data_IF_648252355635
#
_entry.id   IF_648252355635
#
_cell.length_a   1.000
_cell.length_b   1.000
_cell.length_c   1.000
_cell.angle_alpha   90.00
_cell.angle_beta   90.00
_cell.angle_gamma   90.00
#
_symmetry.space_group_name_H-M   'P 1'
#
loop_
_entity.id
_entity.type
_entity.pdbx_description
1 polymer ?
#
# COMPACT_ATOMS: atom_id res chain seq x y z
N UNK A 1 -9.75 -14.20 -2.70
CA UNK A 1 -9.42 -12.22 -3.27
C UNK A 1 -9.00 -12.26 -4.01
N UNK A 2 -8.79 -11.20 -4.93
CA UNK A 2 -7.41 -10.88 -5.94
C UNK A 2 -6.82 -9.55 -4.81
N UNK A 3 -5.47 -10.71 -4.67
CA UNK A 3 -4.34 -9.83 -3.97
C UNK A 3 -3.89 -8.83 -5.09
N UNK A 4 -3.97 -7.77 -5.08
CA UNK A 4 -3.20 -6.93 -6.06
C UNK A 4 -2.10 -6.84 -5.84
N UNK A 5 -1.44 -7.52 -5.13
CA UNK A 5 0.00 -7.74 -4.39
C UNK A 5 1.07 -8.37 -4.69
N UNK A 6 2.29 -8.21 -5.63
CA UNK A 6 2.72 -9.56 -5.71
C UNK A 6 3.67 -10.22 -4.59
N UNK A 7 3.75 -10.86 -3.46
CA UNK A 7 4.65 -11.56 -2.30
C UNK A 7 5.18 -12.86 -3.14
N UNK A 8 6.27 -12.89 -3.00
CA UNK A 8 7.10 -14.07 -3.22
C UNK A 8 6.77 -15.45 -2.02
N UNK A 9 7.07 -16.83 -1.87
CA UNK A 9 6.95 -17.50 -1.10
C UNK A 9 7.04 -17.11 0.09
N UNK A 10 6.84 -17.01 1.50
CA UNK A 10 7.71 -16.20 2.89
C UNK A 10 7.41 -14.75 2.74
N UNK A 11 6.93 -14.33 1.94
CA UNK A 11 7.07 -12.87 2.04
C UNK A 11 5.82 -11.98 3.16
N UNK A 12 6.08 -11.33 3.72
CA UNK A 12 4.68 -10.80 4.51
C UNK A 12 4.63 -9.53 4.75
N UNK A 13 3.78 -9.06 4.62
CA UNK A 13 3.23 -7.53 4.70
C UNK A 13 3.31 -7.09 6.63
N UNK A 14 4.05 -6.20 7.12
CA UNK A 14 4.51 -5.75 7.77
C UNK A 14 3.45 -4.30 8.09
N UNK A 15 3.08 -3.69 8.61
CA UNK A 15 2.39 -2.67 8.98
C UNK A 15 3.27 -1.88 9.78
N UNK A 16 3.98 -0.46 8.89
CA UNK A 16 4.88 0.25 9.35
C UNK A 16 4.13 1.65 10.27
N UNK A 17 3.07 2.18 9.37
CA UNK A 17 2.79 3.72 9.76
C UNK A 17 1.02 3.68 8.87
N UNK A 18 0.11 4.76 9.79
CA UNK A 18 -1.05 4.99 8.90
C UNK A 18 -0.80 6.63 9.26
N UNK A 19 -1.81 6.96 8.27
CA UNK A 19 -1.22 8.50 8.52
C UNK A 19 -3.13 9.28 7.28
N UNK A 20 -3.27 10.26 7.80
CA UNK A 20 -4.32 10.54 6.81
C UNK A 20 -3.74 11.98 6.26
N UNK A 21 -4.56 12.25 4.99
CA UNK A 21 -3.90 13.69 4.29
C UNK A 21 -5.67 13.89 3.97
N UNK A 22 -5.84 15.34 3.35
CA UNK A 22 -6.66 16.38 2.78
C UNK A 22 -7.76 17.60 4.02
N UNK A 23 -8.49 18.09 3.23
CA UNK A 23 -9.45 18.88 3.97
C UNK A 23 -10.22 18.30 5.14
N UNK A 24 -10.40 16.85 4.98
CA UNK A 24 -11.01 16.42 6.39
C UNK A 24 -10.66 15.28 6.40
N UNK A 25 -9.34 14.71 6.57
CA UNK A 25 -8.84 13.54 6.12
C UNK A 25 -9.61 12.42 5.29
N UNK A 26 -9.57 13.07 4.28
CA UNK A 26 -10.43 12.35 3.16
C UNK A 26 -9.69 11.47 2.29
N UNK A 27 -8.59 11.30 2.97
CA UNK A 27 -7.22 10.03 2.22
C UNK A 27 -6.74 9.57 3.51
N UNK A 28 -7.14 7.94 3.49
CA UNK A 28 -6.51 7.17 3.91
C UNK A 28 -4.83 6.70 3.59
N UNK A 29 -3.79 6.48 4.34
CA UNK A 29 -2.52 6.13 3.51
C UNK A 29 -2.30 5.22 4.65
N UNK A 30 -1.90 3.94 3.93
CA UNK A 30 -1.01 3.00 4.74
C UNK A 30 0.22 2.67 4.30
N UNK A 31 1.20 2.51 5.21
CA UNK A 31 2.72 1.54 4.37
C UNK A 31 2.95 0.68 5.28
N UNK A 32 3.45 -0.25 4.50
CA UNK A 32 3.72 -1.19 4.41
C UNK A 32 5.90 -2.12 4.42
N UNK A 33 5.95 -2.65 5.33
CA UNK A 33 7.38 -3.01 4.55
C UNK A 33 6.94 -4.53 4.25
N UNK A 34 7.40 -4.99 2.93
CA UNK A 34 7.53 -6.33 2.26
C UNK A 34 8.66 -7.14 3.17
N UNK A 35 8.39 -7.98 4.06
CA UNK A 35 9.22 -8.88 5.01
C UNK A 35 9.51 -10.22 4.72
N UNK A 36 10.54 -10.70 4.30
CA UNK A 36 11.20 -12.34 3.87
C UNK A 36 11.34 -13.11 4.81
N UNK A 37 11.03 -14.52 4.77
CA UNK A 37 11.02 -15.61 6.03
C UNK A 37 12.46 -15.28 6.69
N UNK A 38 13.87 -14.44 6.36
CA UNK A 38 14.69 -14.34 7.44
C UNK A 38 14.44 -12.80 8.07
N UNK A 39 13.44 -12.03 8.10
CA UNK A 39 13.13 -11.11 8.88
C UNK A 39 13.34 -9.85 8.12
N UNK A 40 14.38 -9.73 6.92
CA UNK A 40 14.68 -8.83 6.05
C UNK A 40 13.75 -7.93 4.88
N UNK A 41 13.72 -6.82 5.11
CA UNK A 41 13.05 -5.93 4.10
C UNK A 41 13.26 -5.98 3.04
N UNK A 42 12.31 -6.37 2.15
CA UNK A 42 12.64 -6.71 0.51
C UNK A 42 11.74 -5.90 -0.18
N UNK A 43 11.09 -4.87 0.30
CA UNK A 43 9.95 -4.19 -0.51
C UNK A 43 9.34 -3.41 0.55
N UNK A 44 8.36 -2.53 -0.12
CA UNK A 44 7.99 -1.55 0.76
C UNK A 44 6.02 -1.16 -0.26
N UNK A 45 5.00 -1.41 0.68
CA UNK A 45 3.69 -0.83 -0.33
C UNK A 45 3.31 0.37 0.04
N UNK A 46 2.95 0.94 -0.60
CA UNK A 46 1.89 2.30 -0.01
C UNK A 46 0.56 1.75 -0.49
N UNK A 47 -0.81 1.73 0.40
CA UNK A 47 -2.04 1.59 -0.17
C UNK A 47 -2.63 3.30 0.25
N UNK A 48 -3.39 3.82 -0.41
CA UNK A 48 -3.81 5.01 -0.44
C UNK A 48 -5.57 4.96 -0.77
N UNK A 49 -6.65 5.37 -0.11
CA UNK A 49 -7.91 5.41 -0.04
C UNK A 49 -8.72 6.58 0.12
N UNK A 50 -9.19 7.43 -1.07
CA UNK A 50 -9.19 8.93 -1.04
C UNK A 50 -10.73 8.48 -1.32
N UNK A 51 -11.22 9.09 -0.91
CA UNK A 51 -13.13 9.31 -0.50
C UNK A 51 -13.42 10.68 -0.64
N UNK A 52 -14.09 10.82 -1.81
CA UNK A 52 -14.37 12.61 -2.27
C UNK A 52 -15.14 12.80 -0.88
N UNK A 53 -14.90 14.46 -0.33
CA UNK A 53 -15.98 15.17 0.67
C UNK A 53 -17.68 14.35 0.70
N UNK A 54 -18.51 14.66 -0.85
CA UNK A 54 -19.54 14.15 -0.90
C UNK A 54 -20.22 12.68 -1.40
N UNK A 55 -19.02 11.85 -0.67
CA UNK A 55 -18.84 10.47 -0.23
C UNK A 55 -19.51 9.53 -1.35
N UNK A 56 -19.84 10.09 -2.20
CA UNK A 56 -20.01 9.17 -3.81
C UNK A 56 -18.67 8.95 -4.77
N UNK A 57 -17.78 8.99 -4.68
CA UNK A 57 -16.55 8.62 -5.06
C UNK A 57 -15.30 8.24 -4.36
N UNK A 58 -15.30 6.80 -3.96
CA UNK A 58 -14.27 5.93 -3.31
C UNK A 58 -12.78 6.42 -4.81
N UNK A 59 -11.49 6.23 -4.44
CA UNK A 59 -10.43 5.59 -5.21
C UNK A 59 -9.43 5.12 -4.07
N UNK A 60 -9.14 3.89 -4.65
CA UNK A 60 -7.56 3.35 -3.91
C UNK A 60 -6.69 2.96 -4.91
N UNK A 61 -5.57 3.32 -4.78
CA UNK A 61 -4.31 3.14 -5.14
C UNK A 61 -3.27 2.29 -4.68
N UNK A 62 -2.50 1.64 -5.13
CA UNK A 62 -1.85 0.79 -4.35
C UNK A 62 -0.41 0.83 -5.15
N UNK A 63 0.75 1.34 -4.34
CA UNK A 63 1.92 1.18 -5.13
C UNK A 63 3.07 0.32 -4.50
N UNK A 64 3.33 -0.74 -5.14
CA UNK A 64 4.50 -1.93 -4.32
C UNK A 64 5.86 -1.47 -5.48
N UNK A 65 6.60 -1.27 -4.23
CA UNK A 65 8.21 -1.37 -4.60
C UNK A 65 9.40 -2.22 -4.17
N UNK A 66 9.69 -2.97 -4.90
CA UNK A 66 10.99 -3.89 -4.65
C UNK A 66 12.07 -3.19 -3.50
N UNK A 67 13.18 -3.51 -2.66
CA UNK A 67 14.34 -3.17 -1.91
C UNK A 67 14.96 -2.17 -2.69
N UNK A 68 15.39 -1.85 -4.47
CA UNK A 68 15.74 -1.47 -4.86
C UNK A 68 14.77 -0.06 -5.42
N UNK A 69 14.11 0.02 -5.01
CA UNK A 69 12.71 1.44 -5.63
C UNK A 69 12.16 0.83 -6.89
N UNK A 70 12.21 -0.24 -7.82
CA UNK A 70 11.21 -0.75 -8.63
C UNK A 70 10.24 -0.48 -8.45
N UNK A 71 9.51 0.09 -8.96
CA UNK A 71 7.66 -0.16 -9.08
C UNK A 71 7.34 -1.99 -9.44
N UNK A 72 6.59 -2.84 -8.77
CA UNK A 72 6.52 -4.42 -8.72
C UNK A 72 4.91 -3.92 -9.25
N UNK A 73 3.95 -2.83 -8.43
CA UNK A 73 2.43 -2.65 -8.97
C UNK A 73 2.21 -1.43 -8.55
N UNK A 74 1.45 -1.17 -9.08
CA UNK A 74 0.72 0.23 -9.55
C UNK A 74 -0.12 0.23 -10.21
N UNK A 75 -1.88 -0.08 -9.19
CA UNK A 75 -2.84 0.10 -9.56
C UNK A 75 -4.11 0.79 -8.97
N UNK A 76 -4.80 1.54 -9.73
CA UNK A 76 -5.91 2.15 -9.17
C UNK A 76 -7.27 2.02 -9.29
N UNK A 77 -8.12 1.63 -8.43
CA UNK A 77 -10.22 1.45 -8.65
C UNK A 77 -10.94 2.51 -7.93
#
# INVERSE_FOLDING_TARGET
>A
MITKLKLEQGEELKHERSRTKGTMAQTDIECYSVINSKGEVVGSVVYEDHTSLNGFKRTQHVTQKSSDGKIIVQESW
#
